data_IF_133801628411
#
_entry.id   IF_133801628411
#
_cell.length_a   1.000
_cell.length_b   1.000
_cell.length_c   1.000
_cell.angle_alpha   90.00
_cell.angle_beta   90.00
_cell.angle_gamma   90.00
#
_symmetry.space_group_name_H-M   'P 1'
#
loop_
_entity.id
_entity.type
_entity.pdbx_description
1 polymer ?
#
# COMPACT_ATOMS: atom_id res chain seq x y z
N UNK A 1 -3.47 2.32 10.08
CA UNK A 1 -4.27 1.96 9.22
C UNK A 1 -3.97 3.03 8.06
N UNK A 2 -4.56 3.43 6.53
CA UNK A 2 -4.43 4.22 5.26
C UNK A 2 -5.81 4.62 5.11
N UNK A 3 -6.79 5.49 4.98
CA UNK A 3 -8.11 5.20 4.66
C UNK A 3 -8.20 6.03 3.21
N UNK A 4 -8.97 4.91 2.23
CA UNK A 4 -8.67 5.55 1.08
C UNK A 4 -9.57 6.34 0.84
N UNK A 5 -9.40 7.27 -0.61
CA UNK A 5 -10.24 8.45 -0.76
C UNK A 5 -11.03 7.86 -1.64
N UNK A 6 -12.50 8.28 -1.53
CA UNK A 6 -13.58 7.82 -2.04
C UNK A 6 -14.10 7.45 -3.44
N UNK A 7 -12.83 7.94 -4.71
CA UNK A 7 -12.95 7.59 -5.90
C UNK A 7 -11.55 5.98 -5.82
N UNK A 8 -10.95 5.83 -4.75
CA UNK A 8 -10.24 4.55 -4.91
C UNK A 8 -10.71 3.38 -4.34
N UNK A 9 -11.93 3.95 -3.00
CA UNK A 9 -13.06 2.96 -3.12
C UNK A 9 -14.00 2.63 -3.53
N UNK A 10 -14.56 3.86 -4.54
CA UNK A 10 -15.51 2.90 -5.46
C UNK A 10 -15.26 2.43 -6.64
N UNK A 11 -14.02 2.53 -6.82
CA UNK A 11 -13.02 1.57 -8.04
C UNK A 11 -12.56 0.41 -7.83
N UNK A 12 -12.22 0.10 -6.49
CA UNK A 12 -12.27 -1.24 -5.94
C UNK A 12 -13.48 -2.00 -5.87
N UNK A 13 -14.32 -0.99 -5.21
CA UNK A 13 -15.53 -1.74 -4.89
C UNK A 13 -16.32 -2.42 -6.09
N UNK A 14 -16.21 -1.48 -7.51
CA UNK A 14 -16.86 -1.81 -9.00
C UNK A 14 -15.79 -3.15 -9.28
N UNK A 15 -14.09 -3.32 -8.99
CA UNK A 15 -13.53 -4.14 -9.69
C UNK A 15 -13.72 -5.25 -9.44
N UNK A 16 -13.78 -5.53 -7.66
CA UNK A 16 -13.95 -6.40 -6.63
C UNK A 16 -15.76 -7.24 -7.07
N UNK A 17 -16.39 -6.08 -6.77
CA UNK A 17 -17.83 -6.38 -7.01
C UNK A 17 -18.09 -7.96 -8.41
N UNK A 18 -17.29 -7.71 -9.35
CA UNK A 18 -17.32 -8.34 -10.50
C UNK A 18 -16.34 -9.89 -10.51
N UNK A 19 -15.45 -9.81 -9.51
CA UNK A 19 -15.11 -11.38 -9.59
C UNK A 19 -15.79 -12.10 -8.69
N UNK A 20 -15.21 -13.69 -8.97
CA UNK A 20 -15.70 -14.65 -8.86
C UNK A 20 -14.73 -15.28 -7.30
N UNK A 21 -15.30 -15.34 -6.33
CA UNK A 21 -14.47 -16.00 -5.43
C UNK A 21 -14.99 -17.23 -4.91
N UNK A 22 -13.68 -18.23 -4.19
CA UNK A 22 -13.59 -19.73 -4.21
C UNK A 22 -13.42 -19.67 -2.82
N UNK A 23 -14.38 -20.77 -2.21
CA UNK A 23 -14.34 -20.89 -0.58
C UNK A 23 -12.66 -21.12 -0.30
N UNK A 24 -11.99 -20.99 0.52
CA UNK A 24 -10.81 -21.54 1.00
C UNK A 24 -10.76 -22.63 1.87
N UNK A 25 -10.22 -23.83 1.45
CA UNK A 25 -10.12 -25.13 2.54
C UNK A 25 -9.56 -25.18 3.89
N UNK A 26 -8.45 -23.88 3.58
CA UNK A 26 -7.30 -23.88 4.32
C UNK A 26 -6.97 -23.36 5.29
N UNK A 27 -8.00 -22.38 6.56
CA UNK A 27 -7.87 -21.29 6.93
C UNK A 27 -6.29 -20.84 7.76
N UNK A 28 -5.44 -21.43 7.89
CA UNK A 28 -4.69 -22.11 8.99
C UNK A 28 -3.50 -21.46 8.29
N UNK A 29 -3.35 -21.06 7.05
CA UNK A 29 -2.71 -20.33 5.99
C UNK A 29 -2.72 -19.04 5.88
N UNK A 30 -3.85 -18.23 6.73
CA UNK A 30 -3.41 -16.57 6.42
C UNK A 30 -3.08 -16.37 7.98
N UNK A 31 -2.48 -16.78 9.14
CA UNK A 31 -2.65 -16.46 9.89
C UNK A 31 -0.90 -16.21 10.01
N UNK A 32 -0.08 -16.19 8.93
CA UNK A 32 1.40 -16.28 9.02
C UNK A 32 1.93 -15.20 9.02
N UNK A 33 1.40 -13.78 8.37
CA UNK A 33 1.56 -12.74 8.31
C UNK A 33 2.04 -12.76 7.29
N UNK A 34 2.79 -11.23 6.33
CA UNK A 34 3.68 -11.26 5.15
C UNK A 34 2.57 -10.48 4.03
N UNK A 35 1.54 -9.96 4.79
CA UNK A 35 0.20 -9.30 3.53
C UNK A 35 1.17 -7.95 3.42
N UNK A 36 0.88 -7.97 1.99
CA UNK A 36 1.51 -7.06 1.50
C UNK A 36 0.54 -5.21 1.70
N UNK A 37 -1.15 -5.86 1.32
CA UNK A 37 -2.50 -4.80 1.04
C UNK A 37 -3.22 -5.69 1.83
N UNK A 38 -4.30 -5.02 2.70
CA UNK A 38 -5.49 -4.90 3.70
C UNK A 38 -6.11 -4.55 3.48
N UNK A 39 -6.83 -4.64 2.28
CA UNK A 39 -8.59 -3.62 2.40
C UNK A 39 -9.34 -3.99 3.04
N UNK A 40 -10.01 -3.12 4.04
CA UNK A 40 -11.07 -3.16 4.82
C UNK A 40 -12.49 -2.57 4.11
N UNK A 41 -13.67 -3.33 4.07
CA UNK A 41 -14.88 -2.78 3.55
C UNK A 41 -15.75 -3.17 4.97
N UNK A 42 -15.99 -1.53 5.25
CA UNK A 42 -17.23 -1.38 6.25
C UNK A 42 -16.91 -0.41 7.27
N UNK A 43 -17.56 0.36 8.32
CA UNK A 43 -17.31 0.73 9.32
C UNK A 43 -15.74 0.40 10.22
N UNK A 44 -15.09 1.40 11.12
CA UNK A 44 -14.28 0.88 11.79
C UNK A 44 -14.73 0.08 13.29
N UNK A 45 -15.70 0.06 13.18
CA UNK A 45 -15.90 -0.87 14.43
C UNK A 45 -17.27 -2.12 13.41
N UNK A 46 -17.36 -2.37 12.57
CA UNK A 46 -18.11 -3.20 11.79
C UNK A 46 -17.57 -3.67 10.75
N UNK A 47 -16.69 -4.07 10.35
CA UNK A 47 -15.50 -4.29 9.58
C UNK A 47 -16.29 -5.60 8.47
N UNK A 48 -17.02 -5.67 7.63
CA UNK A 48 -17.96 -7.04 7.09
C UNK A 48 -16.89 -7.86 6.13
N UNK A 49 -15.95 -6.80 5.51
CA UNK A 49 -15.39 -7.98 4.49
C UNK A 49 -13.74 -7.28 4.24
N UNK A 50 -12.57 -8.12 4.84
CA UNK A 50 -11.45 -7.99 4.43
C UNK A 50 -11.05 -8.69 3.57
N UNK A 51 -10.10 -7.73 2.69
CA UNK A 51 -8.99 -8.54 1.80
C UNK A 51 -7.71 -8.64 1.87
N UNK A 52 -7.30 -9.46 2.28
CA UNK A 52 -5.10 -9.49 2.33
C UNK A 52 -4.81 -10.53 0.90
N UNK A 53 -4.01 -9.32 0.55
CA UNK A 53 -2.83 -9.56 -0.34
C UNK A 53 -1.33 -10.00 0.13
N UNK A 54 -1.26 -11.33 -0.46
CA UNK A 54 0.39 -11.70 -0.15
C UNK A 54 0.67 -11.69 -1.16
N UNK A 55 2.34 -11.29 -0.38
CA UNK A 55 3.69 -11.04 -1.58
C UNK A 55 3.90 -12.27 -2.49
N UNK A 56 3.15 -13.36 -2.19
CA UNK A 56 2.83 -14.84 -3.51
C UNK A 56 2.19 -14.60 -4.20
N UNK A 57 1.38 -13.49 -4.16
CA UNK A 57 0.14 -13.58 -5.04
C UNK A 57 -1.22 -14.34 -5.05
N UNK A 58 -1.39 -14.39 -3.74
CA UNK A 58 -2.37 -14.72 -2.97
C UNK A 58 -3.52 -13.40 -2.44
N UNK A 59 -4.68 -13.95 -3.01
CA UNK A 59 -5.51 -12.67 -2.40
C UNK A 59 -6.55 -13.86 -1.59
N UNK A 60 -6.84 -13.27 -0.16
CA UNK A 60 -7.71 -13.95 0.63
C UNK A 60 -9.08 -12.86 1.04
N UNK A 61 -9.86 -13.25 0.41
CA UNK A 61 -11.31 -12.87 1.44
C UNK A 61 -11.82 -12.93 2.59
N UNK A 62 -11.84 -12.55 3.91
CA UNK A 62 -12.35 -12.55 4.74
C UNK A 62 -13.63 -12.44 5.21
N UNK A 63 -14.67 -12.89 4.99
CA UNK A 63 -16.15 -12.36 5.57
C UNK A 63 -16.38 -13.22 6.77
N UNK A 64 -15.80 -12.51 7.83
CA UNK A 64 -16.45 -13.10 9.32
C UNK A 64 -15.69 -13.91 9.56
N UNK A 65 -16.20 -15.13 9.21
CA UNK A 65 -15.77 -16.63 9.66
C UNK A 65 -15.29 -17.76 8.51
N UNK A 66 -15.22 -16.82 7.06
CA UNK A 66 -15.50 -17.72 6.23
C UNK A 66 -14.01 -16.74 5.18
N UNK A 67 -13.61 -17.57 4.69
CA UNK A 67 -12.38 -17.03 3.88
C UNK A 67 -12.28 -17.96 2.34
N UNK A 68 -12.06 -17.11 1.37
CA UNK A 68 -12.24 -17.26 -0.32
C UNK A 68 -10.79 -16.65 -0.67
N UNK A 69 -10.69 -17.60 -2.00
CA UNK A 69 -9.43 -17.27 -2.77
C UNK A 69 -9.82 -17.16 -3.83
N UNK A 70 -9.31 -15.69 -4.77
CA UNK A 70 -9.48 -15.42 -5.90
C UNK A 70 -8.93 -16.45 -7.13
N UNK A 71 -9.41 -17.24 -8.41
CA UNK A 71 -8.92 -18.09 -9.37
C UNK A 71 -7.20 -17.39 -9.36
N UNK A 72 -7.51 -16.17 -10.11
CA UNK A 72 -6.18 -15.58 -10.50
C UNK A 72 -5.74 -14.15 -9.76
N UNK A 73 -5.08 -14.90 -8.37
CA UNK A 73 -5.14 -13.75 -7.46
C UNK A 73 -3.91 -12.62 -7.81
N UNK A 74 -2.94 -13.46 -8.58
CA UNK A 74 -1.96 -12.83 -9.11
C UNK A 74 -2.30 -11.11 -10.04
N UNK A 75 -3.10 -11.85 -11.14
CA UNK A 75 -3.51 -10.92 -11.96
C UNK A 75 -4.63 -10.25 -11.02
N UNK A 76 -5.05 -10.12 -10.39
CA UNK A 76 -6.35 -9.19 -9.25
C UNK A 76 -5.38 -8.28 -8.95
N UNK A 77 -4.29 -8.96 -8.09
CA UNK A 77 -3.56 -8.09 -7.33
C UNK A 77 -3.12 -6.94 -8.62
N UNK A 78 -2.63 -7.95 -9.37
CA UNK A 78 -1.61 -6.85 -10.47
C UNK A 78 -2.80 -5.56 -10.94
N UNK A 79 -4.04 -5.69 -11.19
CA UNK A 79 -5.02 -4.74 -11.26
C UNK A 79 -5.11 -4.00 -10.38
N UNK A 80 -5.23 -4.51 -9.13
CA UNK A 80 -5.49 -3.49 -8.03
C UNK A 80 -3.99 -2.47 -8.08
N UNK A 81 -3.03 -2.86 -7.76
CA UNK A 81 -1.81 -2.04 -7.65
C UNK A 81 -1.95 -0.89 -9.07
N UNK A 82 -3.00 -1.07 -10.26
CA UNK A 82 -3.18 -0.70 -11.57
C UNK A 82 -3.65 0.64 -11.32
N UNK A 83 -5.39 -0.15 -10.33
CA UNK A 83 -6.10 0.77 -9.62
C UNK A 83 -5.36 1.79 -8.32
N UNK A 84 -4.74 1.14 -7.61
CA UNK A 84 -4.06 2.10 -6.74
C UNK A 84 -3.46 3.41 -7.24
N UNK A 85 -2.66 2.95 -8.65
CA UNK A 85 -1.80 3.87 -9.34
C UNK A 85 -2.31 4.87 -9.82
N UNK A 86 -3.56 4.67 -10.64
CA UNK A 86 -4.64 5.35 -11.42
C UNK A 86 -4.85 6.36 -10.84
N UNK A 87 -5.41 6.13 -9.57
CA UNK A 87 -6.35 6.94 -8.71
C UNK A 87 -5.56 7.57 -7.43
N UNK A 88 -4.47 7.62 -7.57
CA UNK A 88 -3.62 8.32 -6.57
C UNK A 88 -2.71 9.25 -7.00
N UNK A 89 -2.19 10.70 -6.12
CA UNK A 89 -1.45 11.52 -5.75
C UNK A 89 0.18 10.88 -6.15
N UNK A 90 0.50 11.16 -7.51
CA UNK A 90 1.52 11.05 -7.46
C UNK A 90 2.98 12.51 -7.16
N UNK A 91 4.06 11.86 -6.07
CA UNK A 91 4.65 12.87 -5.28
C UNK A 91 5.98 12.16 -6.18
N UNK A 92 6.68 12.78 -6.50
CA UNK A 92 8.18 13.18 -6.56
C UNK A 92 9.02 13.45 -5.46
N UNK A 93 9.94 13.07 -4.29
CA UNK A 93 10.90 13.08 -3.75
C UNK A 93 12.08 12.48 -3.83
N UNK A 94 13.25 13.21 -3.36
CA UNK A 94 14.61 13.19 -3.47
C UNK A 94 14.83 12.70 -1.70
N UNK A 95 15.40 11.53 -1.42
CA UNK A 95 15.72 11.00 -0.18
C UNK A 95 16.70 12.22 0.43
N UNK A 96 16.69 13.15 1.79
CA UNK A 96 17.28 13.39 2.21
C UNK A 96 18.00 12.85 3.41
N UNK A 97 17.21 12.55 4.48
CA UNK A 97 18.36 11.52 5.47
C UNK A 97 17.24 10.13 5.88
N UNK A 98 17.64 9.10 6.30
CA UNK A 98 17.23 8.01 6.69
C UNK A 98 17.89 7.54 8.20
N UNK A 99 16.82 7.29 9.03
CA UNK A 99 16.49 6.80 10.49
C UNK A 99 16.11 5.25 10.47
N UNK A 100 16.93 3.83 10.06
CA UNK A 100 16.63 2.44 9.81
C UNK A 100 16.04 2.21 11.03
N UNK A 101 16.55 3.03 12.57
CA UNK A 101 16.12 2.51 14.09
C UNK A 101 14.69 2.78 14.22
N UNK A 102 14.04 3.93 13.84
CA UNK A 102 13.23 4.47 13.92
C UNK A 102 11.93 4.46 12.86
N UNK A 103 12.61 3.49 11.76
CA UNK A 103 11.75 2.97 10.14
C UNK A 103 11.08 4.43 9.90
N UNK A 104 12.06 5.40 9.68
CA UNK A 104 12.04 6.99 9.41
C UNK A 104 12.53 7.59 8.49
N UNK A 105 11.92 8.02 7.33
CA UNK A 105 12.50 8.91 6.31
C UNK A 105 12.21 10.50 6.08
N UNK A 106 13.39 10.76 5.61
CA UNK A 106 12.76 12.64 5.02
C UNK A 106 13.24 12.59 3.55
N UNK A 107 12.60 13.43 2.95
CA UNK A 107 12.57 13.73 1.34
C UNK A 107 12.01 15.08 1.36
N UNK A 108 12.75 15.35 -0.21
CA UNK A 108 12.51 16.99 -0.30
C UNK A 108 11.87 16.74 -2.15
N UNK A 109 10.94 17.28 -2.29
CA UNK A 109 10.52 17.94 -3.85
C UNK A 109 11.20 18.96 -4.47
N UNK A 110 11.56 18.97 -5.48
CA UNK A 110 12.21 20.22 -6.32
C UNK A 110 11.96 21.23 -6.01
N UNK A 111 10.93 21.71 -5.51
CA UNK A 111 10.30 22.89 -5.13
C UNK A 111 10.94 23.06 -3.66
N UNK A 112 11.60 22.51 -2.98
CA UNK A 112 12.47 22.40 -1.60
C UNK A 112 11.08 22.31 -0.80
N UNK A 113 10.32 21.49 -0.65
CA UNK A 113 9.48 20.99 0.42
C UNK A 113 9.45 19.82 0.86
N UNK A 114 10.20 20.13 1.98
CA UNK A 114 10.22 19.00 2.85
C UNK A 114 9.11 18.47 3.84
N UNK A 115 9.45 16.30 3.10
CA UNK A 115 8.29 15.70 4.05
C UNK A 115 9.16 14.74 4.86
N UNK A 116 7.99 14.22 6.05
CA UNK A 116 8.64 13.69 6.98
C UNK A 116 7.94 11.99 6.87
N UNK A 117 8.48 11.25 6.52
CA UNK A 117 7.56 9.39 6.41
C UNK A 117 8.33 8.64 7.57
N UNK A 118 6.50 8.84 8.15
CA UNK A 118 6.84 7.14 9.38
C UNK A 118 6.87 5.80 8.90
N UNK A 119 7.36 4.73 9.56
CA UNK A 119 6.69 3.32 9.06
C UNK A 119 6.66 3.11 7.58
N UNK A 120 7.95 3.40 6.73
CA UNK A 120 7.72 3.26 5.64
C UNK A 120 8.23 1.92 4.70
N UNK A 121 8.88 1.06 6.09
CA UNK A 121 9.29 -0.06 5.54
C UNK A 121 8.09 -1.42 4.81
N UNK A 122 7.10 -1.12 5.57
CA UNK A 122 5.54 -1.92 5.25
C UNK A 122 5.32 -1.42 3.35
N UNK A 123 5.47 -0.24 3.63
CA UNK A 123 4.97 0.60 2.00
C UNK A 123 6.07 0.47 1.00
N UNK A 124 7.17 0.31 1.18
CA UNK A 124 8.72 0.80 0.45
C UNK A 124 8.82 -0.60 -0.69
N UNK A 125 8.79 -0.17 -1.80
CA UNK A 125 8.30 -1.06 -3.19
C UNK A 125 9.80 -0.72 -4.25
N UNK A 126 10.30 -1.68 -4.86
CA UNK A 126 10.88 -1.67 -6.22
C UNK A 126 10.10 -0.91 -7.47
N UNK A 127 10.86 -0.47 -8.17
CA UNK A 127 9.85 -0.55 -9.44
C UNK A 127 9.33 -1.63 -10.03
N UNK A 128 9.45 -2.89 -9.93
CA UNK A 128 9.12 -3.98 -10.40
C UNK A 128 8.02 -4.32 -9.15
N UNK A 129 7.41 -3.53 -8.33
CA UNK A 129 6.66 -3.78 -7.28
C UNK A 129 7.02 -5.07 -6.00
N UNK A 130 8.54 -5.44 -5.99
CA UNK A 130 8.59 -6.31 -5.07
C UNK A 130 9.05 -5.33 -3.65
N UNK A 131 8.90 -5.81 -2.42
CA UNK A 131 9.13 -5.34 -1.36
C UNK A 131 10.65 -4.78 -1.17
N UNK A 132 10.86 -3.45 -0.67
CA UNK A 132 12.26 -3.03 -0.67
C UNK A 132 12.61 -3.02 0.51
N UNK A 133 13.68 -2.49 0.64
CA UNK A 133 13.84 -2.37 2.42
C UNK A 133 14.51 -0.97 2.81
N UNK A 134 14.27 -0.42 3.63
CA UNK A 134 15.50 0.71 4.21
C UNK A 134 16.53 1.08 4.32
N UNK A 135 17.25 0.10 4.39
CA UNK A 135 18.63 -0.20 4.21
C UNK A 135 19.60 -0.33 2.78
N UNK A 136 18.72 -0.45 1.84
CA UNK A 136 18.98 -0.63 0.63
C UNK A 136 18.85 0.86 -0.18
N UNK A 137 17.81 2.06 0.87
CA UNK A 137 18.00 3.23 0.34
C UNK A 137 19.05 4.39 0.42
N UNK A 138 19.57 5.26 -0.19
CA UNK A 138 21.10 6.10 -0.03
C UNK A 138 19.96 7.24 0.04
N UNK A 139 20.66 8.68 0.98
CA UNK A 139 20.26 10.13 0.52
C UNK A 139 21.14 10.51 -1.08
N UNK A 140 19.90 10.95 -1.83
CA UNK A 140 20.04 11.39 -2.89
C UNK A 140 19.38 10.28 -3.79
N UNK A 141 18.45 9.56 -2.97
CA UNK A 141 17.38 8.53 -4.20
C UNK A 141 16.39 9.28 -4.56
N UNK A 142 15.77 8.73 -5.56
CA UNK A 142 14.46 9.38 -6.11
C UNK A 142 13.57 8.26 -5.52
N UNK A 143 12.62 8.59 -5.16
CA UNK A 143 11.31 7.80 -4.70
C UNK A 143 9.89 8.55 -5.25
N UNK A 144 8.92 7.69 -5.67
CA UNK A 144 7.59 8.18 -6.52
C UNK A 144 6.81 7.32 -4.76
N UNK A 145 5.66 8.75 -4.48
CA UNK A 145 5.32 8.62 -3.29
C UNK A 145 3.72 8.51 -3.98
N UNK A 146 3.03 7.23 -3.29
CA UNK A 146 1.19 7.00 -3.87
C UNK A 146 0.61 7.18 -2.70
N UNK A 147 -0.51 8.65 -3.10
CA UNK A 147 -1.08 8.92 -1.70
C UNK A 147 -2.48 9.36 -2.05
N UNK A 148 -3.59 9.53 -1.14
CA UNK A 148 -4.36 10.89 -1.84
C UNK A 148 -4.34 12.24 -1.84
N UNK A 149 -3.06 12.78 -1.70
CA UNK A 149 -2.52 14.23 -1.86
C UNK A 149 -3.52 15.23 -0.71
N UNK A 150 -3.60 14.48 0.12
CA UNK A 150 -3.50 15.27 1.65
C UNK A 150 -2.03 15.11 2.11
N UNK A 151 -2.22 16.46 2.59
CA UNK A 151 -0.77 17.40 2.91
C UNK A 151 -0.90 17.49 4.62
N UNK A 152 -0.02 17.21 5.68
CA UNK A 152 -0.85 18.08 7.04
C UNK A 152 0.47 19.30 6.56
N UNK A 153 0.41 20.57 7.10
CA UNK A 153 1.00 21.30 7.27
C UNK A 153 1.86 21.86 8.79
N UNK A 154 2.23 20.83 8.64
CA UNK A 154 3.90 20.37 9.63
C UNK A 154 5.31 21.12 9.12
N UNK A 155 6.13 21.48 10.13
CA UNK A 155 7.46 21.54 9.48
C UNK A 155 8.58 20.55 10.28
N UNK A 156 8.91 19.35 9.55
CA UNK A 156 8.46 19.28 8.28
C UNK A 156 6.98 18.45 7.26
N UNK A 157 6.30 18.49 6.58
CA UNK A 157 5.24 18.45 6.07
C UNK A 157 5.44 16.88 6.22
N UNK A 158 3.91 16.56 5.96
CA UNK A 158 3.48 15.21 6.35
C UNK A 158 2.46 14.89 5.39
N UNK A 159 2.87 13.57 4.77
CA UNK A 159 2.05 13.44 3.49
C UNK A 159 1.09 12.18 4.40
N UNK A 160 -0.63 12.57 4.46
CA UNK A 160 -1.56 11.63 4.90
C UNK A 160 -1.56 10.71 4.05
N UNK A 161 -1.89 9.82 4.51
CA UNK A 161 -2.38 8.32 3.76
C UNK A 161 -1.76 7.44 2.93
N UNK A 162 -0.34 7.54 2.74
CA UNK A 162 0.66 7.02 1.63
C UNK A 162 0.05 5.86 1.40
N UNK A 163 0.11 5.43 0.41
CA UNK A 163 -0.29 4.03 0.12
C UNK A 163 0.87 3.31 -0.15
N UNK A 164 1.64 3.21 -1.19
CA UNK A 164 3.24 3.19 -1.75
C UNK A 164 4.25 4.11 -2.01
N UNK A 165 5.81 3.46 -1.51
CA UNK A 165 6.37 4.38 -2.02
C UNK A 165 7.35 3.70 -2.92
N UNK A 166 7.78 3.88 -4.39
CA UNK A 166 8.38 3.14 -5.13
C UNK A 166 9.80 3.93 -4.93
N UNK A 167 11.12 2.96 -4.97
CA UNK A 167 12.48 3.01 -5.43
C UNK A 167 12.51 2.81 -6.85
N UNK A 168 13.74 3.68 -7.67
CA UNK A 168 13.97 3.26 -8.98
C UNK A 168 14.60 2.06 -8.61
N UNK A 169 15.32 1.58 -7.40
CA UNK A 169 16.20 0.77 -7.80
C UNK A 169 16.07 -0.66 -7.54
N UNK A 170 16.45 -1.77 -8.37
CA UNK A 170 16.08 -2.84 -8.40
C UNK A 170 15.90 -4.42 -7.37
#
# INVERSE_FOLDING_TARGET
QTNASTELYQALEEYLGKKIYLPCINQDTFDAGGQDVILQFGSNDEAKVWLAFYADSRICLVDGKKAYIFPNGKAVYQEIEEILASVSTHTAVTVTAIDEENDFLMAEEENGKLYAFHKISEKLRTKNGKQAKLEDLAVGDELTVLSDGRVLLSDPYQIENVYKIYTERE
#
